data_IF_277332664798
#
_entry.id   IF_277332664798
#
_cell.length_a   1.000
_cell.length_b   1.000
_cell.length_c   1.000
_cell.angle_alpha   90.00
_cell.angle_beta   90.00
_cell.angle_gamma   90.00
#
_symmetry.space_group_name_H-M   'P 1'
#
loop_
_entity.id
_entity.type
_entity.pdbx_description
1 polymer ?
#
# COMPACT_ATOMS: atom_id res chain seq x y z
N UNK A 1 10.10 -35.53 -7.60
CA UNK A 1 10.41 -35.24 -8.78
C UNK A 1 10.92 -33.76 -8.71
N UNK A 2 12.49 -33.26 -9.13
CA UNK A 2 13.42 -32.16 -9.34
C UNK A 2 12.25 -31.56 -10.55
N UNK A 3 10.98 -30.10 -9.77
CA UNK A 3 10.24 -29.56 -10.87
C UNK A 3 11.38 -28.53 -11.70
N UNK A 4 11.53 -29.13 -13.13
CA UNK A 4 12.46 -28.28 -13.66
C UNK A 4 11.79 -26.62 -13.53
N UNK A 5 12.83 -25.61 -13.49
CA UNK A 5 12.45 -24.08 -12.95
C UNK A 5 11.63 -23.58 -14.41
N UNK A 6 10.22 -23.29 -13.73
CA UNK A 6 9.77 -22.43 -15.21
C UNK A 6 10.48 -21.30 -15.80
N UNK A 7 11.02 -20.96 -17.01
CA UNK A 7 11.39 -20.34 -17.91
C UNK A 7 10.50 -19.49 -18.35
N UNK A 8 10.49 -18.55 -18.67
CA UNK A 8 9.91 -17.75 -19.24
C UNK A 8 11.00 -16.49 -20.11
N UNK A 9 10.83 -16.31 -21.59
CA UNK A 9 11.99 -15.73 -22.08
C UNK A 9 10.96 -14.43 -23.00
N UNK A 10 11.00 -12.84 -22.36
CA UNK A 10 10.24 -12.15 -23.19
C UNK A 10 11.42 -11.67 -24.08
N UNK A 11 11.16 -11.69 -25.46
CA UNK A 11 12.05 -10.98 -26.37
C UNK A 11 11.58 -10.53 -27.41
N UNK A 12 12.55 -9.42 -27.65
CA UNK A 12 12.20 -8.28 -28.85
C UNK A 12 10.97 -7.35 -27.89
N UNK A 13 11.70 -6.82 -26.90
CA UNK A 13 10.78 -6.05 -26.06
C UNK A 13 11.89 -4.49 -26.22
N UNK A 14 11.53 -3.65 -25.64
CA UNK A 14 11.87 -2.28 -25.35
C UNK A 14 11.80 -2.77 -23.97
N UNK A 15 13.09 -2.64 -22.93
CA UNK A 15 13.21 -2.43 -21.53
C UNK A 15 13.32 -1.41 -20.96
N UNK A 16 12.63 -0.91 -19.95
CA UNK A 16 12.11 -0.22 -18.99
C UNK A 16 12.48 -0.35 -17.55
N UNK A 17 13.51 -0.07 -17.18
CA UNK A 17 14.46 -1.03 -15.99
C UNK A 17 13.86 -0.27 -14.44
N UNK A 18 14.08 0.90 -14.68
CA UNK A 18 13.55 1.62 -13.45
C UNK A 18 14.65 2.24 -12.87
N UNK A 19 15.77 2.66 -13.92
CA UNK A 19 16.96 3.10 -12.87
C UNK A 19 16.95 4.83 -13.49
N UNK A 20 15.83 5.05 -14.56
CA UNK A 20 15.51 6.56 -14.96
C UNK A 20 16.70 6.62 -16.07
N UNK A 21 16.69 5.96 -16.87
CA UNK A 21 17.22 5.77 -17.87
C UNK A 21 16.53 5.68 -19.18
N UNK A 22 16.80 6.09 -20.32
CA UNK A 22 15.72 5.35 -21.30
C UNK A 22 15.72 4.30 -21.71
N UNK A 23 14.50 3.64 -22.29
CA UNK A 23 14.32 2.18 -22.77
C UNK A 23 15.23 2.06 -23.74
N UNK A 24 15.37 0.62 -23.64
CA UNK A 24 16.49 0.14 -24.25
C UNK A 24 16.12 -1.34 -25.08
N UNK A 25 16.47 -1.75 -26.65
CA UNK A 25 15.86 -2.85 -27.06
C UNK A 25 16.74 -3.85 -25.97
N UNK A 26 16.01 -5.16 -26.21
CA UNK A 26 16.17 -6.57 -25.30
C UNK A 26 15.74 -7.74 -25.08
N UNK A 27 15.89 -8.70 -24.56
CA UNK A 27 15.28 -9.71 -23.92
C UNK A 27 15.36 -9.91 -22.74
N UNK A 28 14.36 -10.39 -21.76
CA UNK A 28 14.40 -10.28 -20.26
C UNK A 28 14.51 -12.18 -20.09
N UNK A 29 14.60 -12.75 -19.48
CA UNK A 29 14.85 -14.09 -19.05
C UNK A 29 14.28 -14.00 -17.49
N UNK A 30 13.19 -14.80 -16.93
CA UNK A 30 12.31 -14.90 -15.92
C UNK A 30 12.76 -16.86 -15.87
N UNK A 31 13.45 -16.52 -14.35
CA UNK A 31 13.29 -18.33 -13.73
C UNK A 31 12.65 -18.26 -12.67
N UNK A 32 11.36 -18.89 -12.53
CA UNK A 32 10.56 -19.30 -11.92
C UNK A 32 10.02 -17.74 -11.04
N UNK A 33 10.87 -17.14 -9.98
CA UNK A 33 9.99 -15.84 -9.42
C UNK A 33 11.09 -14.56 -9.60
N UNK A 34 12.29 -14.65 -10.33
CA UNK A 34 13.47 -14.27 -10.40
C UNK A 34 13.88 -13.74 -12.09
N UNK A 35 14.36 -12.04 -12.43
CA UNK A 35 14.84 -12.16 -13.73
C UNK A 35 16.43 -12.58 -13.07
N UNK A 36 16.35 -13.43 -13.99
CA UNK A 36 17.82 -14.53 -14.41
C UNK A 36 18.74 -13.57 -15.55
N UNK A 37 18.33 -13.21 -16.38
CA UNK A 37 18.84 -12.62 -16.93
C UNK A 37 18.09 -11.20 -17.40
N UNK A 38 19.01 -10.02 -18.27
CA UNK A 38 18.81 -8.94 -18.81
C UNK A 38 19.27 -8.20 -20.01
N UNK A 39 18.91 -7.70 -21.13
CA UNK A 39 19.91 -7.36 -22.70
C UNK A 39 19.70 -8.87 -23.58
N UNK A 40 21.09 -9.07 -24.74
CA UNK A 40 21.03 -10.17 -25.23
C UNK A 40 21.53 -11.28 -24.33
N UNK A 41 19.99 -12.37 -24.73
CA UNK A 41 19.88 -14.02 -23.63
C UNK A 41 20.20 -14.77 -24.43
N UNK A 42 21.31 -15.27 -24.91
CA UNK A 42 22.19 -16.37 -25.32
C UNK A 42 21.15 -17.76 -24.81
N UNK A 43 21.19 -18.56 -26.03
CA UNK A 43 20.24 -19.89 -26.04
C UNK A 43 20.28 -20.70 -25.48
N UNK A 44 21.89 -21.03 -24.97
CA UNK A 44 21.71 -21.99 -23.92
C UNK A 44 21.21 -21.91 -22.15
N UNK A 45 21.05 -20.15 -22.18
CA UNK A 45 20.11 -19.64 -20.87
C UNK A 45 18.75 -19.84 -21.16
N UNK A 46 18.10 -19.52 -22.29
CA UNK A 46 17.00 -19.73 -22.64
C UNK A 46 15.97 -21.23 -22.87
N UNK A 47 17.08 -22.55 -22.88
CA UNK A 47 16.81 -23.67 -23.15
C UNK A 47 15.47 -24.22 -22.74
N UNK A 48 14.76 -24.39 -23.28
CA UNK A 48 13.32 -24.97 -22.77
C UNK A 48 12.07 -23.51 -22.29
N UNK A 49 12.37 -22.41 -22.13
CA UNK A 49 11.77 -21.25 -21.81
C UNK A 49 10.40 -21.47 -22.77
N UNK A 50 9.50 -20.69 -22.20
CA UNK A 50 8.26 -20.44 -23.07
C UNK A 50 8.79 -18.78 -23.25
N UNK A 51 8.51 -18.92 -24.65
CA UNK A 51 8.79 -17.74 -25.19
C UNK A 51 7.90 -16.91 -25.55
N UNK A 52 7.74 -15.16 -24.97
CA UNK A 52 6.92 -14.32 -25.47
C UNK A 52 7.81 -13.19 -25.99
N UNK A 53 6.70 -13.06 -27.79
CA UNK A 53 7.47 -12.40 -28.45
C UNK A 53 6.60 -10.52 -27.91
N UNK A 54 7.69 -9.51 -27.73
CA UNK A 54 7.25 -8.22 -27.54
C UNK A 54 6.81 -7.43 -29.01
N UNK A 55 7.33 -7.75 -29.60
CA UNK A 55 7.34 -7.08 -30.75
C UNK A 55 7.23 -5.46 -30.81
N UNK A 56 8.66 -5.78 -30.33
CA UNK A 56 8.63 -3.87 -29.65
C UNK A 56 8.44 -3.37 -28.64
N UNK A 57 7.34 -4.27 -28.26
CA UNK A 57 6.56 -3.53 -26.77
C UNK A 57 7.77 -3.40 -25.62
N UNK A 58 6.90 -2.17 -24.95
CA UNK A 58 8.14 -1.58 -23.77
C UNK A 58 7.67 -2.84 -22.39
N UNK A 59 8.72 -3.28 -22.01
CA UNK A 59 8.53 -4.54 -20.96
C UNK A 59 9.26 -3.61 -19.68
N UNK A 60 8.05 -3.71 -19.15
CA UNK A 60 8.51 -2.69 -17.44
C UNK A 60 8.22 -3.54 -15.95
N UNK A 61 8.96 -3.45 -15.36
CA UNK A 61 8.27 -3.80 -13.86
C UNK A 61 6.41 -3.76 -13.64
N UNK A 62 5.76 -4.44 -12.81
CA UNK A 62 4.81 -4.44 -12.33
C UNK A 62 4.68 -3.21 -11.86
N UNK A 63 3.81 -2.45 -11.74
CA UNK A 63 2.87 -1.18 -11.25
C UNK A 63 3.09 -1.32 -9.50
N UNK A 64 3.26 -0.41 -8.64
CA UNK A 64 3.00 -0.72 -7.16
C UNK A 64 2.06 0.57 -6.92
N UNK A 65 0.72 -0.29 -6.34
CA UNK A 65 0.30 0.89 -5.70
C UNK A 65 0.51 1.15 -3.80
N UNK A 66 0.72 1.95 -3.13
CA UNK A 66 1.34 2.31 -1.99
C UNK A 66 0.17 2.88 -0.86
N UNK A 67 -1.27 3.31 -1.59
CA UNK A 67 -2.28 2.99 -0.86
C UNK A 67 -3.30 2.51 -1.33
N UNK A 68 -3.36 1.09 -0.89
CA UNK A 68 -5.34 0.50 -1.10
C UNK A 68 -6.07 0.04 -0.48
N UNK A 69 -7.24 -0.38 -0.54
CA UNK A 69 -8.20 -0.56 -0.30
C UNK A 69 -8.89 -1.41 -0.80
N UNK A 70 -8.76 -2.65 -0.47
CA UNK A 70 -9.56 -3.58 -1.11
C UNK A 70 -10.73 -3.87 -0.23
N UNK A 71 -11.33 -3.52 0.28
CA UNK A 71 -12.23 -3.68 1.39
C UNK A 71 -13.18 -2.41 1.28
N UNK A 72 -13.01 -1.66 0.16
CA UNK A 72 -13.40 -0.08 0.03
C UNK A 72 -14.11 -0.57 -1.38
N UNK A 73 -15.63 -0.52 -1.14
CA UNK A 73 -16.08 0.50 -2.36
C UNK A 73 -16.57 2.03 -2.63
N UNK A 74 -17.04 1.78 -4.03
CA UNK A 74 -17.32 3.50 -4.20
C UNK A 74 -18.97 3.77 -3.93
N UNK A 75 -19.11 3.51 -2.70
CA UNK A 75 -20.43 3.58 -2.14
C UNK A 75 -20.52 5.17 -1.36
N UNK A 76 -21.29 5.97 -1.45
CA UNK A 76 -20.74 7.57 -0.59
C UNK A 76 -21.50 6.69 1.16
N UNK A 77 -22.00 5.91 1.04
CA UNK A 77 -22.08 5.14 2.67
C UNK A 77 -21.00 4.58 2.41
N UNK A 78 -19.73 5.01 3.87
CA UNK A 78 -18.74 4.45 3.67
C UNK A 78 -18.92 3.48 5.19
N UNK A 79 -19.23 4.27 5.92
CA UNK A 79 -20.31 3.25 7.64
C UNK A 79 -20.50 1.97 7.39
N UNK A 80 -21.51 1.95 6.27
CA UNK A 80 -22.00 0.77 5.48
C UNK A 80 -20.88 -0.81 5.54
N UNK A 81 -19.66 -0.07 5.54
CA UNK A 81 -18.47 -1.03 4.97
C UNK A 81 -18.28 -1.68 6.71
N UNK A 82 -18.82 -1.17 7.11
CA UNK A 82 -18.91 -1.86 8.94
C UNK A 82 -19.74 -3.00 9.37
N UNK A 83 -20.69 -2.83 8.51
CA UNK A 83 -22.05 -3.75 8.80
C UNK A 83 -21.79 -4.53 7.80
N UNK A 84 -21.71 -4.52 6.43
CA UNK A 84 -21.39 -5.84 5.53
C UNK A 84 -21.09 -7.10 6.21
N UNK A 85 -21.84 -8.17 5.58
CA UNK A 85 -21.43 -9.58 6.19
C UNK A 85 -20.22 -9.82 5.37
N UNK A 86 -19.33 -10.13 6.87
CA UNK A 86 -17.71 -10.91 6.20
C UNK A 86 -17.37 -11.49 4.92
N UNK A 87 -18.12 -12.66 4.76
CA UNK A 87 -18.51 -12.93 3.37
C UNK A 87 -18.37 -12.61 2.48
N UNK A 88 -19.13 -12.12 2.15
CA UNK A 88 -19.82 -10.99 0.69
C UNK A 88 -18.70 -9.85 1.39
N UNK A 89 -18.09 -9.16 1.97
CA UNK A 89 -16.99 -8.55 2.28
C UNK A 89 -15.67 -8.89 1.47
N UNK A 90 -15.42 -10.18 2.15
CA UNK A 90 -14.14 -11.27 1.21
C UNK A 90 -14.04 -11.41 -0.20
N UNK A 91 -15.50 -11.74 -0.46
CA UNK A 91 -15.68 -11.99 -2.23
C UNK A 91 -15.22 -10.32 -3.05
N UNK A 92 -16.09 -9.76 -1.93
CA UNK A 92 -15.36 -7.99 -2.60
C UNK A 92 -14.20 -7.51 -2.75
N UNK A 93 -13.23 -7.98 -1.33
CA UNK A 93 -11.49 -7.64 -1.55
C UNK A 93 -10.68 -8.78 -2.56
N UNK A 94 -11.46 -9.82 -2.84
CA UNK A 94 -11.00 -10.48 -3.62
C UNK A 94 -11.50 -10.16 -5.29
N UNK A 95 -12.36 -10.29 -5.47
CA UNK A 95 -12.72 -9.19 -7.05
C UNK A 95 -11.77 -7.75 -7.12
N UNK A 96 -11.65 -7.41 -6.04
CA UNK A 96 -10.70 -5.28 -6.33
C UNK A 96 -9.41 -6.15 -6.28
N UNK A 97 -8.83 -7.13 -5.79
CA UNK A 97 -7.27 -7.69 -6.09
C UNK A 97 -7.03 -8.17 -7.04
N UNK A 98 -8.09 -8.71 -8.12
CA UNK A 98 -8.31 -9.01 -9.12
C UNK A 98 -8.50 -8.06 -9.91
N UNK A 99 -9.13 -7.30 -9.97
CA UNK A 99 -9.00 -5.94 -10.76
C UNK A 99 -7.41 -5.07 -10.43
N UNK A 100 -6.88 -4.94 -9.29
CA UNK A 100 -5.64 -4.85 -9.42
C UNK A 100 -4.73 -5.46 -10.43
N UNK A 101 -4.49 -6.63 -10.25
CA UNK A 101 -3.48 -7.55 -10.88
C UNK A 101 -3.88 -7.56 -12.37
N UNK A 102 -5.14 -7.18 -13.23
CA UNK A 102 -5.65 -7.47 -14.63
C UNK A 102 -5.36 -6.06 -15.15
N UNK A 103 -4.98 -4.91 -14.28
CA UNK A 103 -4.80 -3.84 -14.61
C UNK A 103 -3.07 -3.18 -14.64
N UNK A 104 -2.44 -4.73 -14.36
CA UNK A 104 -0.72 -4.26 -13.84
C UNK A 104 -0.29 -4.03 -12.86
N UNK A 105 -1.00 -3.94 -11.31
CA UNK A 105 -0.55 -3.56 -10.48
C UNK A 105 -0.15 -5.28 -9.58
N UNK A 106 1.04 -5.45 -9.24
CA UNK A 106 1.48 -6.43 -8.96
C UNK A 106 1.92 -6.29 -7.74
N UNK A 107 2.09 -4.99 -6.81
CA UNK A 107 2.12 -4.99 -6.02
C UNK A 107 1.31 -3.70 -5.54
N UNK A 108 0.84 -4.26 -3.79
CA UNK A 108 -0.22 -3.67 -3.41
C UNK A 108 -0.07 -3.44 -1.69
N UNK A 109 -0.27 -2.17 -1.27
CA UNK A 109 0.10 -1.93 0.11
C UNK A 109 -1.34 -1.10 0.97
N UNK A 110 -1.84 -2.52 2.06
CA UNK A 110 -2.99 -1.97 2.36
C UNK A 110 -3.12 -0.92 3.23
N UNK A 111 -4.33 0.28 3.24
CA UNK A 111 -4.04 1.32 4.04
C UNK A 111 -4.77 1.50 4.67
N UNK A 112 -5.59 0.49 4.96
CA UNK A 112 -7.17 0.51 5.74
C UNK A 112 -7.65 -0.92 5.48
N UNK A 113 -8.55 -1.49 6.57
CA UNK A 113 -9.28 -3.04 6.30
C UNK A 113 -10.51 -2.73 6.89
N UNK A 114 -11.83 -3.27 6.40
CA UNK A 114 -13.19 -2.69 6.73
C UNK A 114 -13.09 -3.76 8.13
N UNK A 115 -12.16 -4.97 8.28
CA UNK A 115 -12.33 -6.09 9.12
C UNK A 115 -11.31 -6.25 9.82
N UNK A 116 -10.93 -6.70 11.02
CA UNK A 116 -9.68 -7.13 11.64
C UNK A 116 -8.67 -8.14 10.89
N UNK A 117 -9.31 -9.12 10.13
CA UNK A 117 -8.69 -9.72 9.61
C UNK A 117 -8.58 -10.08 7.51
N UNK A 118 -9.94 -8.95 7.40
CA UNK A 118 -10.42 -9.52 5.83
C UNK A 118 -9.33 -9.51 4.92
N UNK A 119 -8.12 -8.48 4.74
CA UNK A 119 -7.26 -7.76 4.45
C UNK A 119 -5.97 -9.40 4.00
N UNK A 120 -5.74 -9.97 5.78
CA UNK A 120 -4.91 -10.71 5.98
C UNK A 120 -5.51 -11.78 5.36
N UNK A 121 -6.91 -12.61 5.64
CA UNK A 121 -7.10 -13.58 4.83
C UNK A 121 -7.28 -13.44 2.99
N UNK A 122 -7.38 -12.23 2.42
CA UNK A 122 -6.96 -12.38 1.18
C UNK A 122 -5.70 -12.06 0.70
N UNK A 123 -5.12 -11.93 1.52
CA UNK A 123 -3.24 -11.84 1.19
C UNK A 123 -2.78 -13.18 1.50
N UNK A 124 -3.55 -13.43 2.05
CA UNK A 124 -3.31 -15.20 2.39
C UNK A 124 -3.63 -15.80 1.23
N UNK A 125 -4.59 -15.87 0.77
CA UNK A 125 -5.43 -16.64 -0.41
C UNK A 125 -4.71 -16.12 -1.73
N UNK A 126 -4.17 -15.43 -1.73
CA UNK A 126 -3.33 -15.05 -2.97
C UNK A 126 -1.71 -15.55 -2.76
N UNK A 127 -1.37 -15.54 -1.80
CA UNK A 127 0.34 -16.39 -1.69
C UNK A 127 -0.26 -17.75 -1.25
N UNK A 128 -1.30 -18.52 -1.16
CA UNK A 128 -1.60 -20.04 -1.68
C UNK A 128 -2.16 -19.76 -2.64
N UNK A 129 -1.58 -19.49 -3.87
CA UNK A 129 -2.17 -19.32 -5.02
C UNK A 129 -3.63 -19.83 -5.36
N UNK A 130 -4.60 -19.61 -4.32
CA UNK A 130 -5.80 -19.66 -4.76
C UNK A 130 -7.04 -18.91 -5.15
N UNK A 131 -6.08 -17.62 -5.52
CA UNK A 131 -6.83 -16.62 -6.12
C UNK A 131 -5.86 -15.59 -6.50
N UNK A 132 -5.72 -15.10 -8.20
CA UNK A 132 -5.33 -14.03 -8.37
C UNK A 132 -5.39 -12.43 -7.88
N UNK A 133 -4.14 -12.47 -7.00
CA UNK A 133 -3.60 -10.68 -7.05
C UNK A 133 -2.21 -10.46 -7.24
N UNK A 134 -2.16 -8.83 -6.89
CA UNK A 134 -0.83 -8.85 -6.59
C UNK A 134 0.00 -9.17 -5.29
N UNK A 135 1.17 -9.15 -4.98
CA UNK A 135 1.89 -9.15 -3.79
C UNK A 135 1.31 -8.14 -2.80
N UNK A 136 0.53 -8.74 -1.54
CA UNK A 136 -0.10 -7.58 -1.06
C UNK A 136 0.46 -7.20 0.80
N UNK A 137 0.64 -5.89 0.75
CA UNK A 137 0.57 -6.03 2.48
C UNK A 137 -0.18 -5.60 3.20
N UNK A 138 -0.99 -6.82 3.88
CA UNK A 138 -1.86 -5.99 5.12
C UNK A 138 -1.94 -5.46 5.62
N UNK A 139 -2.60 -5.02 6.79
CA UNK A 139 -2.35 -3.68 7.71
C UNK A 139 -3.79 -4.34 8.84
N UNK A 140 -4.38 -4.94 8.25
CA UNK A 140 -6.14 -4.24 8.97
C UNK A 140 -6.64 -3.31 9.73
N UNK A 141 -7.59 -3.02 10.59
CA UNK A 141 -8.04 -1.67 10.78
C UNK A 141 -7.01 -0.26 10.50
N UNK A 142 -7.52 0.92 10.50
CA UNK A 142 -6.21 1.78 10.86
C UNK A 142 -6.58 1.71 12.21
N UNK A 143 -5.70 2.68 12.91
CA UNK A 143 -5.83 2.92 14.50
C UNK A 143 -5.83 4.97 14.16
N UNK A 144 -6.84 5.20 15.08
CA UNK A 144 -7.06 6.40 15.11
C UNK A 144 -7.58 7.14 17.14
N UNK A 145 -7.02 8.15 16.93
CA UNK A 145 -7.69 8.34 18.41
C UNK A 145 -8.99 8.99 18.31
N UNK A 146 -9.51 8.62 19.72
CA UNK A 146 -11.20 9.19 19.96
C UNK A 146 -11.27 10.36 19.44
N UNK A 147 -12.05 11.00 18.23
CA UNK A 147 -12.63 11.81 17.30
C UNK A 147 -12.34 12.24 16.13
N UNK A 148 -10.66 11.15 15.87
CA UNK A 148 -9.81 11.43 14.95
C UNK A 148 -10.29 10.33 13.92
N UNK A 149 -11.51 9.18 13.64
CA UNK A 149 -11.68 8.29 12.60
C UNK A 149 -12.07 8.78 11.79
N UNK A 150 -11.37 8.74 10.25
CA UNK A 150 -12.08 8.94 8.83
C UNK A 150 -13.15 8.28 9.02
N UNK A 151 -13.64 7.10 8.84
CA UNK A 151 -14.66 5.97 9.08
C UNK A 151 -14.58 5.33 10.38
N UNK A 152 -15.71 5.84 10.96
CA UNK A 152 -16.11 5.03 12.71
C UNK A 152 -15.95 3.63 12.49
N UNK A 153 -17.25 3.53 11.52
CA UNK A 153 -17.27 1.58 11.61
C UNK A 153 -16.44 0.44 11.27
N UNK A 154 -15.15 1.13 10.43
CA UNK A 154 -14.24 0.68 10.24
C UNK A 154 -12.83 0.88 11.29
N UNK A 155 -12.74 1.87 12.10
CA UNK A 155 -11.41 2.37 13.05
C UNK A 155 -11.23 1.20 14.02
N UNK A 156 -10.09 1.63 14.49
CA UNK A 156 -9.77 0.90 15.72
C UNK A 156 -8.84 2.02 16.39
N UNK A 157 -10.07 2.48 17.57
CA UNK A 157 -9.46 3.57 18.56
C UNK A 157 -9.01 3.14 19.46
N UNK A 158 -7.89 3.71 19.70
CA UNK A 158 -6.82 3.85 20.85
C UNK A 158 -6.21 5.51 21.54
N UNK A 159 -6.58 5.48 22.49
CA UNK A 159 -5.93 6.83 23.42
C UNK A 159 -4.63 6.41 23.83
N UNK A 160 -3.74 7.43 24.13
CA UNK A 160 -2.58 7.56 25.18
C UNK A 160 -1.59 6.55 23.96
N UNK A 161 -0.67 6.52 25.10
CA UNK A 161 0.63 5.99 24.24
C UNK A 161 0.81 4.03 24.13
N UNK A 162 -0.43 3.76 25.92
CA UNK A 162 -0.35 2.41 26.32
C UNK A 162 -1.36 1.90 25.26
N UNK A 163 -2.53 2.95 24.98
CA UNK A 163 -3.51 2.39 24.21
C UNK A 163 -3.15 1.97 23.08
N UNK A 164 -2.49 2.96 22.04
CA UNK A 164 -1.86 3.27 20.67
C UNK A 164 -0.43 1.55 20.85
N UNK A 165 -0.10 1.00 21.94
CA UNK A 165 1.33 0.06 22.44
C UNK A 165 -0.13 -1.09 22.33
N UNK A 166 -1.10 -1.17 22.99
CA UNK A 166 -1.96 -2.35 22.86
C UNK A 166 -2.86 -2.83 21.00
N UNK A 167 -3.13 -1.29 20.81
CA UNK A 167 -3.78 -1.55 19.36
C UNK A 167 -2.88 -2.33 18.39
N UNK A 168 -1.24 -1.68 18.61
CA UNK A 168 -0.65 -2.41 17.63
C UNK A 168 0.00 -3.71 17.80
N UNK A 169 -0.09 -3.96 19.17
CA UNK A 169 -0.04 -5.15 19.74
C UNK A 169 -0.92 -6.40 18.88
N UNK A 170 -2.27 -6.11 18.79
CA UNK A 170 -3.83 -6.55 18.73
C UNK A 170 -3.42 -7.09 16.76
N UNK A 171 -3.32 -5.89 16.28
CA UNK A 171 -3.04 -6.08 15.07
C UNK A 171 -1.70 -6.79 14.58
N UNK A 172 -0.76 -7.03 15.11
CA UNK A 172 -0.12 -7.75 14.81
C UNK A 172 -0.24 -9.33 15.05
N UNK A 173 -0.88 -9.18 16.11
CA UNK A 173 -1.26 -10.67 16.47
C UNK A 173 -2.47 -11.40 15.30
N UNK A 174 -2.90 -10.21 14.73
CA UNK A 174 -3.76 -10.84 13.91
C UNK A 174 -2.58 -11.21 12.24
N UNK A 175 -1.81 -11.10 12.35
CA UNK A 175 -0.97 -11.44 11.24
C UNK A 175 -0.94 -9.92 10.58
N UNK A 176 -0.82 -9.02 10.59
CA UNK A 176 -0.93 -7.74 9.69
C UNK A 176 1.21 -7.94 9.30
N UNK A 177 0.88 -7.30 7.91
CA UNK A 177 2.49 -6.74 7.67
C UNK A 177 2.93 -5.39 8.13
N UNK A 178 1.80 -4.72 8.36
CA UNK A 178 1.89 -3.40 8.73
C UNK A 178 1.12 -2.69 9.51
N UNK A 179 1.04 -1.48 10.16
CA UNK A 179 0.19 -0.84 10.78
C UNK A 179 -0.37 0.77 10.19
N UNK A 180 -1.17 0.98 9.88
CA UNK A 180 -1.63 1.80 9.57
C UNK A 180 -2.23 3.13 10.86
N UNK A 181 -1.92 4.69 10.60
CA UNK A 181 -2.40 5.51 11.45
C UNK A 181 -3.02 6.18 10.69
N UNK A 182 -4.24 6.84 11.39
CA UNK A 182 -5.36 8.07 10.96
C UNK A 182 -4.68 9.42 11.66
N UNK A 183 -4.03 10.29 11.55
CA UNK A 183 -3.57 11.00 12.46
C UNK A 183 -3.90 12.43 11.88
N UNK A 184 -4.38 12.62 10.77
CA UNK A 184 -5.27 13.96 10.54
C UNK A 184 -6.76 14.00 10.26
N UNK A 185 -7.96 14.82 10.23
CA UNK A 185 -9.04 14.74 9.82
C UNK A 185 -9.30 14.69 8.50
N UNK A 186 -10.60 14.40 7.55
CA UNK A 186 -11.05 14.16 5.99
C UNK A 186 -12.40 15.03 6.25
N UNK A 187 -12.68 15.76 4.36
CA UNK A 187 -13.86 16.30 4.73
C UNK A 187 -14.85 15.84 4.47
N UNK A 188 -14.35 14.38 3.96
CA UNK A 188 -15.73 13.70 3.52
C UNK A 188 -16.36 13.14 5.21
N UNK A 189 -16.06 13.69 6.51
CA UNK A 189 -16.44 13.43 7.54
C UNK A 189 -17.86 14.03 7.99
N UNK A 190 -17.78 15.27 6.80
CA UNK A 190 -18.35 16.59 7.36
C UNK A 190 -18.06 17.68 8.64
N UNK A 191 -17.36 16.43 9.55
CA UNK A 191 -16.75 17.14 11.17
C UNK A 191 -15.62 17.31 11.05
N UNK A 192 -14.57 16.98 10.15
CA UNK A 192 -13.35 17.20 10.14
C UNK A 192 -12.80 18.29 8.90
N UNK A 193 -11.62 18.78 9.31
CA UNK A 193 -10.92 19.35 8.50
C UNK A 193 -9.52 18.08 8.36
N UNK A 194 -9.02 18.44 7.06
CA UNK A 194 -8.06 17.28 6.40
C UNK A 194 -6.65 18.17 7.22
N UNK A 195 -6.60 19.33 7.60
CA UNK A 195 -5.24 20.06 8.62
C UNK A 195 -5.47 19.85 9.69
N UNK A 196 -6.94 19.21 10.46
CA UNK A 196 -6.76 19.08 11.84
C UNK A 196 -6.10 18.14 12.25
N UNK A 197 -5.01 17.66 13.09
CA UNK A 197 -4.09 16.81 13.83
C UNK A 197 -4.75 16.48 14.82
N UNK A 198 -4.75 15.37 15.16
CA UNK A 198 -5.46 14.31 16.37
C UNK A 198 -4.68 13.59 17.21
N UNK A 199 -3.34 13.24 16.66
CA UNK A 199 -2.21 12.70 17.20
C UNK A 199 -1.54 13.36 17.94
N UNK A 200 -0.99 13.32 19.30
CA UNK A 200 -0.34 13.44 20.27
C UNK A 200 1.21 12.66 19.54
N UNK A 201 2.67 13.28 19.73
CA UNK A 201 3.77 13.12 19.61
C UNK A 201 4.14 11.45 20.65
N UNK A 202 3.77 11.82 21.32
CA UNK A 202 3.85 10.70 22.44
C UNK A 202 2.98 9.15 21.80
N UNK A 203 2.01 9.99 21.32
CA UNK A 203 0.79 8.57 20.75
C UNK A 203 1.47 7.79 19.38
N UNK A 204 2.31 8.96 18.24
CA UNK A 204 2.57 8.24 17.48
C UNK A 204 4.39 7.62 17.91
N UNK A 205 5.19 8.25 18.62
CA UNK A 205 5.72 7.59 19.19
C UNK A 205 6.32 6.08 19.48
N UNK A 206 4.70 5.84 20.75
CA UNK A 206 4.14 4.71 20.99
C UNK A 206 3.76 3.67 19.89
N UNK A 207 3.22 3.93 18.95
CA UNK A 207 2.88 3.04 17.71
C UNK A 207 3.84 2.98 16.64
N UNK A 208 4.86 3.76 16.71
CA UNK A 208 5.67 3.52 15.71
C UNK A 208 6.82 2.40 16.30
N UNK A 209 7.32 3.27 17.50
CA UNK A 209 8.22 2.69 18.81
C UNK A 209 7.47 0.82 18.50
N UNK A 210 6.16 0.45 18.89
CA UNK A 210 6.08 -0.94 19.22
C UNK A 210 5.87 -1.44 17.91
N UNK A 211 6.10 -0.81 16.78
CA UNK A 211 5.54 -1.90 15.10
C UNK A 211 6.59 -2.17 15.00
N UNK A 212 8.12 -0.82 15.12
CA UNK A 212 9.09 -1.57 14.73
C UNK A 212 9.99 -2.63 15.65
N UNK A 213 9.82 -2.23 16.58
CA UNK A 213 10.25 -4.04 17.73
C UNK A 213 9.64 -5.18 17.22
N UNK A 214 8.30 -5.46 16.72
CA UNK A 214 8.20 -6.06 15.66
C UNK A 214 8.13 -6.35 14.26
N UNK A 215 9.34 -5.66 13.75
CA UNK A 215 9.34 -5.40 12.17
C UNK A 215 8.54 -5.04 11.69
N UNK A 216 7.67 -4.17 12.04
CA UNK A 216 6.31 -3.98 11.09
C UNK A 216 6.22 -2.58 10.81
N UNK A 217 6.56 -2.14 9.70
CA UNK A 217 6.51 -0.78 9.18
C UNK A 217 5.17 0.11 9.87
N UNK A 218 5.08 1.36 9.18
CA UNK A 218 4.04 1.98 10.20
C UNK A 218 3.68 2.77 8.77
N UNK A 219 2.67 3.08 8.27
CA UNK A 219 2.48 4.33 7.47
C UNK A 219 1.15 5.23 7.83
N UNK A 220 1.05 6.27 7.32
CA UNK A 220 0.28 7.66 8.19
C UNK A 220 -0.84 8.37 7.31
N UNK A 221 -2.06 8.11 7.32
CA UNK A 221 -2.99 9.75 6.66
C UNK A 221 -2.83 10.68 7.83
N UNK A 222 -1.45 11.55 6.95
CA UNK A 222 -1.21 12.49 7.58
C UNK A 222 -1.41 14.06 6.59
N UNK A 223 -2.06 14.68 6.72
CA UNK A 223 -2.38 15.88 5.73
C UNK A 223 -1.54 17.40 5.90
N UNK A 224 -1.56 17.36 7.56
CA UNK A 224 -1.64 18.66 7.90
C UNK A 224 0.30 18.76 7.94
N UNK A 225 0.44 20.04 8.03
CA UNK A 225 1.98 20.22 8.37
C UNK A 225 2.98 19.60 9.71
N UNK A 226 2.11 20.23 10.43
CA UNK A 226 2.33 19.23 11.78
C UNK A 226 2.48 17.85 11.74
N UNK A 227 1.10 17.21 10.99
CA UNK A 227 1.63 15.60 11.01
C UNK A 227 2.56 15.20 10.38
N UNK A 228 2.63 15.63 9.20
CA UNK A 228 4.07 15.40 8.09
C UNK A 228 5.12 15.25 9.15
N UNK A 229 5.70 16.55 9.85
CA UNK A 229 6.87 16.75 10.85
C UNK A 229 6.82 15.69 12.09
N UNK A 230 5.50 15.74 12.48
CA UNK A 230 5.65 14.72 13.47
C UNK A 230 5.97 13.29 13.16
N UNK A 231 5.10 12.74 11.46
CA UNK A 231 5.64 11.48 11.01
C UNK A 231 7.24 11.26 11.23
N UNK A 232 8.03 12.17 10.31
CA UNK A 232 9.39 12.60 10.25
C UNK A 232 10.20 12.17 11.71
N UNK A 233 9.78 13.18 12.91
CA UNK A 233 10.33 13.12 13.92
C UNK A 233 10.11 11.45 14.72
N UNK A 234 8.79 10.94 14.62
CA UNK A 234 8.84 10.06 15.04
C UNK A 234 9.33 8.73 13.82
N UNK A 235 9.87 8.61 13.12
CA UNK A 235 10.44 7.67 11.86
C UNK A 235 8.93 6.72 11.69
N UNK A 236 7.73 7.47 11.02
CA UNK A 236 6.87 6.70 10.01
C UNK A 236 7.64 6.68 8.91
N UNK A 237 7.26 5.29 8.56
CA UNK A 237 7.64 4.65 6.99
C UNK A 237 7.41 5.12 5.78
N UNK A 238 6.32 5.20 6.32
CA UNK A 238 4.93 5.88 4.83
C UNK A 238 4.41 6.85 4.95
N UNK A 239 3.98 8.13 4.51
CA UNK A 239 3.72 9.39 4.80
C UNK A 239 2.41 9.27 3.32
N UNK A 240 0.80 9.10 3.33
CA UNK A 240 -0.10 9.18 2.51
C UNK A 240 -0.59 10.93 2.83
N UNK A 241 -0.46 11.29 1.59
CA UNK A 241 -1.03 12.40 1.10
C UNK A 241 -0.29 13.75 1.06
N UNK A 242 0.14 14.35 2.45
CA UNK A 242 1.27 15.42 3.11
C UNK A 242 0.48 16.48 2.05
N UNK A 243 -0.82 16.79 2.15
CA UNK A 243 -1.25 18.00 1.35
C UNK A 243 -1.05 19.17 1.67
N UNK A 244 -0.53 19.80 2.88
CA UNK A 244 -0.10 20.68 3.44
C UNK A 244 1.09 20.59 4.39
N UNK A 245 2.06 19.88 3.50
CA UNK A 245 3.51 20.43 4.03
C UNK A 245 3.82 21.73 3.77
N UNK A 246 4.03 22.04 5.03
CA UNK A 246 5.38 23.59 4.53
C UNK A 246 6.58 23.51 4.25
N UNK A 247 7.60 24.55 3.78
CA UNK A 247 8.75 24.32 3.55
C UNK A 247 9.99 23.61 4.93
N UNK A 248 9.69 23.74 5.87
CA UNK A 248 10.30 22.86 6.97
C UNK A 248 10.29 21.87 7.12
N UNK A 249 8.98 20.92 6.81
CA UNK A 249 8.12 19.96 5.93
C UNK A 249 9.29 19.19 5.28
N UNK A 250 8.78 19.76 4.19
CA UNK A 250 9.52 19.76 2.74
C UNK A 250 11.18 19.25 3.48
N UNK A 251 12.02 20.47 3.78
CA UNK A 251 13.35 20.33 3.91
C UNK A 251 13.48 19.18 5.30
N UNK A 252 12.61 18.60 5.68
CA UNK A 252 12.91 17.33 6.81
C UNK A 252 12.36 16.29 5.92
N UNK A 253 11.37 16.15 5.02
CA UNK A 253 11.74 15.17 4.48
C UNK A 253 12.22 14.65 3.10
N UNK A 254 13.24 15.81 2.56
CA UNK A 254 14.27 15.64 1.82
C UNK A 254 16.00 15.24 2.16
N UNK A 255 15.72 16.02 3.43
CA UNK A 255 17.06 15.32 4.47
C UNK A 255 16.99 13.78 5.05
N UNK A 256 15.54 13.25 5.16
CA UNK A 256 15.03 11.88 5.43
C UNK A 256 14.80 10.91 4.61
N UNK A 257 14.69 11.27 3.30
CA UNK A 257 14.91 10.82 1.87
C UNK A 257 14.81 9.51 1.64
N UNK A 258 15.99 8.77 2.44
CA UNK A 258 16.64 7.59 2.19
C UNK A 258 15.78 6.16 3.49
N UNK A 259 14.68 7.17 3.81
CA UNK A 259 14.23 5.55 4.97
C UNK A 259 12.83 6.00 4.84
N UNK A 260 12.06 7.76 4.72
CA UNK A 260 10.75 7.77 4.58
C UNK A 260 10.05 8.23 3.01
N UNK A 261 9.24 7.73 2.66
CA UNK A 261 8.60 7.30 1.55
C UNK A 261 6.83 8.36 1.62
N UNK A 262 7.22 9.04 0.42
CA UNK A 262 5.62 9.79 0.82
C UNK A 262 4.84 9.32 -0.88
N UNK A 263 3.19 9.57 0.01
CA UNK A 263 2.51 8.53 -1.30
C UNK A 263 1.30 9.73 -1.04
N UNK A 264 1.50 10.79 -2.08
CA UNK A 264 0.54 11.91 -1.94
C UNK A 264 -0.86 11.56 -2.48
N UNK A 265 -1.20 10.49 -3.46
CA UNK A 265 -2.57 10.43 -3.90
C UNK A 265 -3.78 10.86 -4.48
N UNK A 266 -2.19 11.81 -5.29
CA UNK A 266 -3.01 12.97 -6.32
C UNK A 266 -3.86 12.41 -7.43
N UNK A 267 -4.16 11.40 -7.53
CA UNK A 267 -5.52 10.93 -8.70
C UNK A 267 -6.59 11.06 -7.86
N UNK A 268 -6.75 11.28 -6.45
CA UNK A 268 -7.82 10.76 -6.13
C UNK A 268 -8.04 12.47 -5.70
N UNK A 269 -7.20 13.52 -5.73
CA UNK A 269 -7.28 14.97 -5.99
C UNK A 269 -8.04 15.39 -7.49
N UNK A 270 -7.38 14.77 -8.13
CA UNK A 270 -7.65 15.10 -9.43
C UNK A 270 -9.32 14.50 -9.92
N UNK A 271 -9.54 13.19 -9.63
CA UNK A 271 -10.94 12.72 -9.75
C UNK A 271 -11.93 14.07 -8.71
N UNK A 272 -11.66 13.85 -7.44
CA UNK A 272 -12.54 14.86 -6.87
C UNK A 272 -12.96 16.25 -7.65
N UNK A 273 -11.93 16.80 -7.77
CA UNK A 273 -12.10 18.09 -8.55
C UNK A 273 -12.55 18.65 -10.41
N UNK A 274 -12.26 17.16 -10.49
CA UNK A 274 -12.25 17.44 -11.89
C UNK A 274 -13.65 16.50 -12.82
N UNK A 275 -13.82 15.27 -12.22
CA UNK A 275 -14.55 14.05 -12.64
C UNK A 275 -15.74 14.28 -11.36
N UNK A 276 -15.93 14.16 -10.12
CA UNK A 276 -17.06 13.93 -9.72
C UNK A 276 -18.21 15.26 -9.61
N UNK A 277 -19.30 14.75 -10.09
CA UNK A 277 -20.46 15.29 -10.31
C UNK A 277 -20.69 16.13 -9.03
N UNK A 278 -20.98 17.39 -9.03
CA UNK A 278 -21.12 18.60 -7.84
C UNK A 278 -22.08 18.55 -7.33
#
# INVERSE_FOLDING_TARGET
MPVNPEKILFRNVSILDSTGADPYPGDVLVENDRIAAVGAVGQPAAAGARVIDGRGRTLMSGLCDAHTHFSWNNSADLDGLGTMPVEEHLLFCLESARTYIDSGYTMCLGAASAKDRLDVVCRDAINAGRFPGPRYLANGPEIAVTGGALIKSITKFADGPEGMRKAVRELVDLGVDQIKLSMTGEEITGTQRAEDTYFSDEECAAAVTEAHRRGKRVCAHARSAESVKMCVRNHVDIIYHASFTDAEGMDMLEANKDWVFVAPGINWLIATLYEADA
#
